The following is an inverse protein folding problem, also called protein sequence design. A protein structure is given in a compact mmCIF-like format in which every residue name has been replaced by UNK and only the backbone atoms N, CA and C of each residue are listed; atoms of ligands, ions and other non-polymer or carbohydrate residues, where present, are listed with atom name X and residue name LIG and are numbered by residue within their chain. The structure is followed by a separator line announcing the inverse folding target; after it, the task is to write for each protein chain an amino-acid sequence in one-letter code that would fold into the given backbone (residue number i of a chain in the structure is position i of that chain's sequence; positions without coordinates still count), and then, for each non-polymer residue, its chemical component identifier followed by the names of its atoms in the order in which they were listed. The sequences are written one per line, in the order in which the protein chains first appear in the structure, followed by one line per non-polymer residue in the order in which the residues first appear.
data_IF_269704604633
#
_entry.id   IF_269704604633
#
_cell.length_a   1.000
_cell.length_b   1.000
_cell.length_c   1.000
_cell.angle_alpha   90.00
_cell.angle_beta   90.00
_cell.angle_gamma   90.00
#
_symmetry.space_group_name_H-M   'P 1'
#
loop_
_entity.id
_entity.type
_entity.pdbx_description
1 polymer ?
#
# COMPACT_ATOMS: atom_id res chain seq x y z
N UNK A 1 -20.54 -24.58 -15.58
CA UNK A 1 -19.01 -23.77 -15.45
C UNK A 1 -20.56 -22.49 -14.64
N UNK A 2 -20.28 -21.96 -13.83
CA UNK A 2 -21.38 -20.74 -13.63
C UNK A 2 -20.47 -19.82 -14.16
N UNK A 3 -21.68 -19.01 -14.42
CA UNK A 3 -21.36 -17.50 -15.43
C UNK A 3 -21.36 -16.60 -14.39
N UNK A 4 -20.56 -16.64 -13.66
CA UNK A 4 -20.25 -15.68 -12.25
C UNK A 4 -19.13 -14.38 -12.74
N UNK A 5 -19.00 -13.36 -12.68
CA UNK A 5 -18.28 -11.67 -12.97
C UNK A 5 -17.15 -12.31 -12.37
N UNK A 6 -15.83 -11.66 -12.67
CA UNK A 6 -14.38 -11.42 -11.99
C UNK A 6 -14.01 -10.39 -10.92
N UNK A 7 -13.74 -10.84 -9.90
CA UNK A 7 -13.39 -9.39 -8.62
C UNK A 7 -11.98 -8.99 -9.33
N UNK A 8 -11.64 -8.19 -9.28
CA UNK A 8 -10.62 -7.50 -9.68
C UNK A 8 -9.84 -6.49 -9.00
N UNK A 9 -8.85 -7.42 -8.23
CA UNK A 9 -8.03 -5.85 -7.62
C UNK A 9 -7.31 -4.76 -8.57
N UNK A 10 -7.01 -3.39 -8.90
CA UNK A 10 -6.36 -2.81 -9.25
C UNK A 10 -5.29 -2.22 -8.61
N UNK A 11 -4.23 -2.00 -9.52
CA UNK A 11 -2.90 -1.66 -9.69
C UNK A 11 -3.14 0.01 -10.12
N UNK A 12 -2.92 1.18 -9.14
CA UNK A 12 -3.35 2.58 -8.98
C UNK A 12 -1.76 2.89 -8.89
N UNK A 13 -1.28 4.34 -9.55
CA UNK A 13 -0.43 5.23 -9.33
C UNK A 13 -0.07 5.28 -7.58
N UNK A 14 1.06 5.36 -7.05
CA UNK A 14 1.56 5.64 -6.20
C UNK A 14 2.13 7.61 -5.89
N UNK A 15 2.24 7.78 -6.91
CA UNK A 15 2.37 9.57 -6.91
C UNK A 15 2.34 9.98 -8.13
N UNK A 16 3.22 9.60 -9.29
CA UNK A 16 2.90 9.90 -10.65
C UNK A 16 1.45 9.29 -11.50
N UNK A 17 0.63 9.92 -11.66
CA UNK A 17 -0.14 9.28 -12.84
C UNK A 17 0.16 8.94 -13.58
N UNK A 18 0.94 9.34 -14.29
CA UNK A 18 1.82 8.44 -15.54
C UNK A 18 2.43 7.08 -15.37
N UNK A 19 2.62 6.56 -14.25
CA UNK A 19 2.90 5.05 -13.77
C UNK A 19 1.39 4.22 -13.97
N UNK A 20 0.22 5.07 -14.47
CA UNK A 20 -0.60 4.13 -14.59
C UNK A 20 -0.63 3.13 -15.99
N UNK A 21 -0.85 2.04 -15.68
CA UNK A 21 -0.57 1.08 -16.59
C UNK A 21 -1.52 1.19 -17.62
N UNK A 22 -1.42 0.52 -18.69
CA UNK A 22 -2.62 0.83 -20.34
C UNK A 22 -3.77 0.02 -19.76
N UNK A 23 -3.84 -0.83 -19.09
CA UNK A 23 -4.38 -2.36 -18.72
C UNK A 23 -5.28 -1.48 -17.56
N UNK A 24 -4.78 -0.83 -16.21
CA UNK A 24 -5.77 -0.17 -15.55
C UNK A 24 -6.65 1.10 -16.47
N UNK A 25 -6.26 2.01 -17.19
CA UNK A 25 -7.12 2.40 -18.11
C UNK A 25 -8.34 2.04 -18.77
N UNK A 26 -7.87 0.56 -19.03
CA UNK A 26 -8.74 0.30 -19.73
C UNK A 26 -9.53 -0.49 -19.06
N UNK A 27 -9.23 -0.98 -17.86
CA UNK A 27 -10.62 -1.36 -17.06
C UNK A 27 -11.04 -0.36 -16.16
N UNK A 28 -11.00 0.67 -15.64
CA UNK A 28 -11.51 1.66 -15.66
C UNK A 28 -12.71 2.39 -16.73
N UNK A 29 -12.30 2.24 -17.51
CA UNK A 29 -13.14 2.79 -18.94
C UNK A 29 -14.49 1.64 -19.41
N UNK A 30 -14.38 0.35 -19.26
CA UNK A 30 -14.75 -0.52 -19.11
C UNK A 30 -15.55 -1.36 -18.23
N UNK A 31 -15.02 -1.15 -17.27
CA UNK A 31 -16.07 -2.13 -15.88
C UNK A 31 -17.01 -1.11 -15.57
N UNK A 32 -18.55 -1.56 -15.39
CA UNK A 32 -19.98 -1.12 -15.25
C UNK A 32 -19.61 -0.76 -13.52
N UNK A 33 -18.77 -1.80 -12.79
CA UNK A 33 -19.58 -1.08 -11.34
C UNK A 33 -17.41 -1.13 -11.13
N UNK A 34 -17.14 0.12 -10.14
CA UNK A 34 -15.80 0.37 -9.51
C UNK A 34 -16.30 0.48 -8.07
N UNK A 35 -15.45 -0.15 -7.10
CA UNK A 35 -15.09 0.21 -5.79
C UNK A 35 -13.90 1.28 -5.51
N UNK A 36 -13.69 2.03 -4.57
CA UNK A 36 -12.82 2.97 -4.67
C UNK A 36 -12.69 3.19 -2.99
N UNK A 37 -11.36 2.90 -2.95
CA UNK A 37 -11.50 3.38 -1.08
C UNK A 37 -11.62 4.75 -1.15
N UNK A 38 -11.60 5.92 -1.85
CA UNK A 38 -11.99 7.33 -1.83
C UNK A 38 -12.64 7.90 -2.98
N UNK A 39 -13.72 8.74 -3.32
CA UNK A 39 -13.93 8.52 -4.66
C UNK A 39 -13.28 10.30 -5.02
N UNK A 40 -12.90 10.74 -4.43
CA UNK A 40 -12.06 12.08 -4.63
C UNK A 40 -10.88 11.98 -4.95
N UNK A 41 -10.50 10.99 -4.66
CA UNK A 41 -9.02 10.86 -4.85
C UNK A 41 -9.11 10.02 -6.57
N UNK A 42 -9.77 9.06 -6.39
CA UNK A 42 -10.25 8.39 -7.97
C UNK A 42 -10.85 9.54 -9.12
N UNK A 43 -11.15 10.32 -8.37
CA UNK A 43 -11.58 11.29 -9.21
C UNK A 43 -10.68 12.09 -9.99
N UNK A 44 -9.88 12.56 -9.23
CA UNK A 44 -8.62 13.12 -9.37
C UNK A 44 -7.60 12.37 -10.39
N UNK A 45 -7.64 10.97 -10.11
CA UNK A 45 -6.81 10.18 -11.07
C UNK A 45 -7.37 10.23 -12.45
N UNK A 46 -8.64 9.86 -12.70
CA UNK A 46 -9.45 9.65 -13.54
C UNK A 46 -9.10 11.24 -14.36
N UNK A 47 -9.27 12.48 -13.66
CA UNK A 47 -8.85 13.99 -14.26
C UNK A 47 -7.48 13.67 -14.60
N UNK A 48 -6.31 13.24 -14.20
CA UNK A 48 -5.33 13.46 -14.32
C UNK A 48 -4.65 12.81 -15.58
N UNK A 49 -5.65 11.52 -15.36
CA UNK A 49 -5.60 10.41 -16.82
C UNK A 49 -5.99 11.06 -18.04
N UNK A 50 -7.10 11.79 -18.22
CA UNK A 50 -7.67 12.53 -19.09
C UNK A 50 -8.98 11.52 -19.43
N UNK A 51 -9.28 10.47 -18.05
CA UNK A 51 -9.80 9.28 -18.75
C UNK A 51 -11.86 10.10 -18.08
N UNK A 52 -12.58 8.91 -19.00
CA UNK A 52 -14.28 9.30 -18.47
C UNK A 52 -14.79 8.15 -18.42
N UNK A 53 -15.55 7.75 -17.31
CA UNK A 53 -15.76 6.15 -17.49
C UNK A 53 -17.54 6.29 -17.16
N UNK A 54 -18.18 5.53 -17.52
CA UNK A 54 -19.94 5.51 -17.45
C UNK A 54 -19.99 4.90 -16.01
N UNK A 55 -19.04 4.22 -15.25
CA UNK A 55 -18.94 3.80 -14.43
C UNK A 55 -19.99 4.18 -12.60
N UNK A 56 -20.55 2.95 -12.23
CA UNK A 56 -21.13 3.20 -11.25
C UNK A 56 -20.00 3.26 -10.36
N UNK A 57 -19.24 4.06 -9.72
CA UNK A 57 -18.63 4.39 -8.70
C UNK A 57 -19.31 3.97 -6.96
N UNK A 58 -18.22 3.61 -6.33
CA UNK A 58 -19.02 3.02 -5.00
C UNK A 58 -18.03 3.14 -4.11
N UNK A 59 -17.93 4.24 -2.72
CA UNK A 59 -16.95 4.29 -1.81
C UNK A 59 -16.83 3.04 -1.07
N UNK A 60 -16.12 2.24 -0.78
CA UNK A 60 -15.55 1.11 -0.36
C UNK A 60 -14.47 1.19 0.48
N UNK A 61 -13.67 2.15 1.27
CA UNK A 61 -13.06 2.80 1.81
C UNK A 61 -13.01 2.39 3.55
N UNK A 62 -14.17 2.98 3.73
CA UNK A 62 -14.76 2.98 5.30
C UNK A 62 -15.23 2.07 5.52
N UNK A 63 -15.37 0.64 4.48
CA UNK A 63 -16.71 -0.26 4.66
C UNK A 63 -16.27 -1.66 4.61
N UNK A 64 -15.05 -2.08 5.10
CA UNK A 64 -14.68 -3.59 4.65
C UNK A 64 -15.13 -4.28 6.09
N UNK A 65 -16.56 -3.82 5.52
CA UNK A 65 -18.11 -4.35 6.97
C UNK A 65 -18.33 -5.63 6.24
N UNK A 66 -18.24 -6.62 7.54
CA UNK A 66 -19.11 -7.91 6.79
C UNK A 66 -20.18 -8.18 5.93
N UNK A 67 -21.06 -6.64 6.80
CA UNK A 67 -22.68 -7.10 6.32
C UNK A 67 -22.42 -6.51 4.72
N UNK A 68 -22.24 -5.75 4.12
CA UNK A 68 -22.13 -5.09 2.74
C UNK A 68 -21.47 -6.29 2.00
N UNK A 69 -20.10 -6.97 1.97
CA UNK A 69 -19.69 -7.79 1.35
C UNK A 69 -20.93 -9.14 0.49
N UNK A 70 -22.20 -9.21 0.93
CA UNK A 70 -23.10 -10.20 0.53
C UNK A 70 -23.80 -9.54 -0.68
N UNK A 71 -23.75 -8.21 -1.04
CA UNK A 71 -24.07 -7.42 -1.69
C UNK A 71 -23.33 -7.59 -2.75
N UNK A 72 -22.02 -7.34 -3.16
CA UNK A 72 -21.41 -7.90 -4.38
C UNK A 72 -20.65 -8.98 -4.52
N UNK A 73 -20.87 -9.84 -3.85
CA UNK A 73 -20.94 -11.14 -4.21
C UNK A 73 -22.27 -11.74 -4.65
N UNK A 74 -23.11 -11.15 -4.56
CA UNK A 74 -24.39 -11.32 -5.27
C UNK A 74 -24.66 -10.79 -6.66
N UNK A 75 -23.79 -9.66 -7.02
CA UNK A 75 -23.58 -8.87 -8.04
C UNK A 75 -22.94 -9.53 -8.96
N UNK A 76 -21.43 -10.19 -8.11
CA UNK A 76 -20.63 -10.84 -8.80
C UNK A 76 -21.22 -12.31 -9.54
N UNK A 77 -21.91 -13.12 -8.98
CA UNK A 77 -23.33 -14.27 -8.70
C UNK A 77 -23.77 -13.90 -10.46
N UNK A 78 -24.55 -12.66 -10.37
CA UNK A 78 -25.23 -12.32 -11.44
C UNK A 78 -24.27 -12.31 -12.39
N UNK A 79 -23.06 -12.53 -12.71
CA UNK A 79 -21.93 -12.11 -13.81
C UNK A 79 -21.99 -10.80 -13.99
N UNK A 80 -21.80 -9.86 -13.02
CA UNK A 80 -21.02 -8.60 -12.71
C UNK A 80 -19.92 -8.41 -12.59
N UNK A 81 -18.77 -7.83 -13.59
CA UNK A 81 -17.73 -7.54 -12.99
C UNK A 81 -16.96 -6.53 -12.49
N UNK A 82 -16.26 -6.75 -11.11
CA UNK A 82 -16.62 -5.95 -10.03
C UNK A 82 -14.83 -5.53 -10.21
N UNK A 83 -13.94 -3.99 -10.13
CA UNK A 83 -12.90 -3.73 -10.02
C UNK A 83 -12.63 -3.03 -8.62
N UNK A 84 -11.82 -3.23 -7.64
CA UNK A 84 -11.65 -2.80 -6.76
C UNK A 84 -10.34 -2.03 -6.79
N UNK A 85 -10.38 -0.47 -6.15
CA UNK A 85 -9.00 0.31 -6.20
C UNK A 85 -8.61 0.76 -5.08
N UNK A 86 -7.17 0.81 -4.39
CA UNK A 86 -7.24 1.73 -3.81
C UNK A 86 -6.38 3.11 -3.67
N UNK A 87 -6.36 4.03 -3.20
CA UNK A 87 -5.47 5.40 -3.35
C UNK A 87 -4.59 5.47 -3.70
N UNK A 88 -4.00 4.52 -3.34
CA UNK A 88 -2.19 4.25 -4.18
C UNK A 88 -1.64 2.72 -3.90
N UNK A 89 -1.23 2.63 -5.14
CA UNK A 89 -0.63 1.05 -5.02
C UNK A 89 -1.67 0.15 -5.63
N UNK A 90 -1.53 -1.14 -5.01
CA UNK A 90 -2.27 -1.82 -5.33
C UNK A 90 -3.40 -2.66 -4.02
N UNK A 91 -4.74 -3.01 -4.51
CA UNK A 91 -5.74 -2.21 -3.38
C UNK A 91 -5.67 -4.47 -2.55
N UNK A 92 -6.25 -4.20 -1.75
CA UNK A 92 -5.91 -5.85 -0.93
C UNK A 92 -4.95 -6.11 0.12
N UNK A 93 -3.80 -5.37 0.11
CA UNK A 93 -2.68 -5.51 1.09
C UNK A 93 -2.99 -4.09 2.17
N UNK A 94 -3.46 -4.55 3.18
CA UNK A 94 -3.71 -2.83 3.83
C UNK A 94 -4.68 -2.13 3.85
N UNK A 95 -5.08 -2.13 2.68
CA UNK A 95 -5.91 -1.35 1.92
C UNK A 95 -7.52 -2.54 1.67
N UNK A 96 -8.24 -1.75 1.23
CA UNK A 96 -9.80 -1.75 1.16
C UNK A 96 -9.44 -3.10 0.05
N UNK A 97 -10.51 -4.68 -0.12
CA UNK A 97 -10.70 -5.41 -0.70
C UNK A 97 -10.11 -6.87 -0.44
N UNK A 98 -9.24 -7.14 0.36
CA UNK A 98 -8.69 -8.13 0.92
C UNK A 98 -9.83 -9.35 1.53
N UNK A 99 -10.77 -8.17 2.10
CA UNK A 99 -11.79 -9.21 3.18
C UNK A 99 -12.91 -9.71 1.57
N UNK A 100 -13.32 -8.89 0.75
CA UNK A 100 -14.26 -9.21 -0.22
C UNK A 100 -13.67 -10.38 -1.43
N UNK A 101 -11.72 -10.05 -1.24
CA UNK A 101 -11.35 -11.22 -2.13
C UNK A 101 -11.48 -12.65 -1.66
N UNK A 102 -11.25 -12.85 -0.63
CA UNK A 102 -11.62 -14.07 0.58
C UNK A 102 -13.17 -14.71 0.34
N UNK A 103 -13.88 -13.55 0.71
CA UNK A 103 -15.31 -14.28 0.63
C UNK A 103 -15.47 -14.27 -0.99
N UNK A 104 -15.05 -14.18 -1.70
CA UNK A 104 -15.56 -14.26 -3.55
C UNK A 104 -14.56 -15.37 -3.42
N UNK A 105 -13.35 -16.10 -3.12
CA UNK A 105 -12.68 -16.81 -3.19
C UNK A 105 -13.93 -17.96 -2.63
N UNK A 106 -13.96 -18.10 -1.41
CA UNK A 106 -15.18 -19.19 -0.63
C UNK A 106 -16.43 -19.36 -1.53
N UNK A 107 -16.70 -18.47 -2.34
CA UNK A 107 -17.91 -18.38 -3.16
C UNK A 107 -17.42 -18.94 -4.49
N UNK A 108 -16.12 -19.54 -4.86
CA UNK A 108 -15.72 -20.09 -6.06
C UNK A 108 -16.05 -19.19 -7.12
N UNK A 109 -15.73 -17.60 -6.85
CA UNK A 109 -15.67 -16.42 -8.03
C UNK A 109 -14.54 -16.52 -8.44
N UNK A 110 -14.03 -16.07 -9.65
CA UNK A 110 -12.94 -15.33 -10.14
C UNK A 110 -12.41 -14.17 -9.73
N UNK A 111 -11.30 -14.42 -8.72
CA UNK A 111 -10.65 -13.17 -8.51
C UNK A 111 -9.41 -12.84 -9.06
N UNK A 112 -8.90 -11.87 -10.00
CA UNK A 112 -7.86 -11.42 -10.47
C UNK A 112 -7.04 -10.56 -9.59
N UNK A 113 -5.29 -10.28 -9.93
CA UNK A 113 -4.69 -9.21 -9.46
C UNK A 113 -4.10 -8.55 -10.33
N UNK A 114 -4.19 -7.71 -10.86
CA UNK A 114 -3.49 -6.18 -11.78
C UNK A 114 -2.31 -6.09 -11.18
N UNK A 115 -1.03 -6.47 -11.94
CA UNK A 115 0.13 -5.79 -11.83
C UNK A 115 0.07 -4.29 -11.74
N UNK A 116 1.29 -3.41 -11.08
CA UNK A 116 1.41 -2.37 -11.05
C UNK A 116 1.76 -1.89 -9.94
N UNK A 117 1.93 -0.37 -10.01
CA UNK A 117 2.96 0.35 -9.11
C UNK A 117 2.65 0.09 -7.62
N UNK A 118 3.92 0.41 -6.58
CA UNK A 118 3.85 -0.63 -5.73
C UNK A 118 4.74 -0.03 -4.54
N UNK A 119 4.62 0.54 -3.34
CA UNK A 119 4.77 1.33 -2.38
C UNK A 119 6.14 0.51 -1.49
N UNK A 120 5.63 -1.05 -1.51
CA UNK A 120 6.98 -1.55 -0.90
C UNK A 120 7.95 -1.91 -1.92
N UNK A 121 7.87 -2.16 -3.36
CA UNK A 121 9.27 -3.04 -4.23
C UNK A 121 9.83 -1.85 -4.48
N UNK A 122 9.43 -0.35 -4.86
CA UNK A 122 10.36 0.13 -5.26
C UNK A 122 11.12 0.99 -4.24
N UNK A 123 10.82 1.26 -3.50
CA UNK A 123 11.79 1.15 -1.90
C UNK A 123 13.24 0.14 -1.82
N UNK A 124 12.46 -0.87 -1.64
CA UNK A 124 13.49 -2.22 -1.56
C UNK A 124 14.40 -2.15 -2.63
N UNK A 125 14.11 -1.76 -4.12
CA UNK A 125 15.03 -1.61 -5.06
C UNK A 125 15.88 -0.53 -4.77
N UNK A 126 15.47 0.54 -4.79
CA UNK A 126 15.87 1.62 -3.71
C UNK A 126 17.21 1.80 -2.86
N UNK A 127 16.48 0.89 -1.76
CA UNK A 127 17.95 0.52 -0.79
C UNK A 127 18.79 -0.64 -1.44
N UNK A 128 18.72 -1.06 -2.00
CA UNK A 128 19.74 -2.27 -2.34
C UNK A 128 20.41 -2.75 -1.23
N UNK A 129 19.74 -3.39 -0.49
CA UNK A 129 20.03 -4.47 0.28
C UNK A 129 20.73 -6.32 0.21
N UNK A 130 20.33 -5.89 -1.30
CA UNK A 130 20.38 -7.74 -2.04
C UNK A 130 20.27 -8.29 -1.39
N UNK A 131 18.99 -8.61 -0.79
CA UNK A 131 18.68 -9.69 0.20
C UNK A 131 17.55 -9.89 0.07
N UNK A 132 16.32 -11.02 0.99
CA UNK A 132 15.01 -11.34 0.29
C UNK A 132 14.65 -10.08 1.61
N UNK A 133 13.51 -9.60 2.34
CA UNK A 133 13.08 -8.67 3.20
C UNK A 133 11.72 -9.10 3.68
N UNK A 134 11.13 -8.66 4.59
CA UNK A 134 10.16 -8.90 5.67
C UNK A 134 9.52 -7.34 5.59
N UNK A 135 8.08 -7.47 5.04
CA UNK A 135 7.49 -6.45 4.74
C UNK A 135 6.40 -6.18 5.88
N UNK A 136 6.21 -5.51 7.09
CA UNK A 136 5.59 -5.43 8.59
C UNK A 136 4.30 -4.59 8.20
N UNK A 137 3.96 -3.29 6.99
CA UNK A 137 3.47 -2.91 6.90
C UNK A 137 2.57 -1.92 7.84
N UNK A 138 1.76 -1.25 8.04
CA UNK A 138 1.72 -0.01 9.40
C UNK A 138 2.26 -0.60 10.66
N UNK A 139 2.82 0.30 10.29
CA UNK A 139 3.50 1.11 12.35
C UNK A 139 2.29 0.76 12.92
N UNK A 140 2.09 -0.40 14.28
CA UNK A 140 1.30 -0.84 15.38
C UNK A 140 1.61 1.11 16.19
N UNK A 141 0.30 0.97 17.45
CA UNK A 141 0.14 2.06 18.05
C UNK A 141 1.54 1.41 19.06
N UNK A 142 1.81 2.22 19.87
CA UNK A 142 3.02 2.56 21.03
C UNK A 142 3.53 1.23 21.57
N UNK A 143 2.41 1.20 22.61
CA UNK A 143 2.25 -0.46 23.14
C UNK A 143 2.87 -1.71 22.96
N UNK A 144 1.76 -1.62 21.59
CA UNK A 144 1.83 -2.94 20.65
C UNK A 144 3.59 -3.23 20.22
N UNK A 145 3.75 -2.13 19.07
CA UNK A 145 5.45 -1.67 18.51
C UNK A 145 6.64 -2.19 19.78
N UNK A 146 6.46 -1.54 20.37
CA UNK A 146 7.78 -1.55 21.82
C UNK A 146 7.78 -3.38 21.58
N UNK A 147 6.42 -4.09 21.94
CA UNK A 147 6.75 -5.73 21.81
C UNK A 147 6.94 -6.30 20.15
N UNK A 148 6.40 -5.51 19.82
CA UNK A 148 6.83 -5.52 18.07
C UNK A 148 8.29 -5.80 18.03
N UNK A 149 8.64 -4.23 18.33
CA UNK A 149 10.22 -4.35 17.42
C UNK A 149 11.43 -5.06 19.16
N UNK A 150 10.53 -5.34 20.17
CA UNK A 150 11.81 -6.74 20.85
C UNK A 150 11.56 -7.76 20.15
N UNK A 151 10.76 -8.68 19.25
CA UNK A 151 10.69 -9.91 18.29
C UNK A 151 11.47 -9.14 17.27
N UNK A 152 11.74 -8.24 16.22
CA UNK A 152 12.08 -8.21 15.46
C UNK A 152 14.17 -7.39 15.53
N UNK A 153 14.29 -7.23 16.51
CA UNK A 153 15.80 -6.60 16.86
C UNK A 153 16.81 -8.01 16.24
N UNK A 154 16.45 -9.15 15.74
CA UNK A 154 17.09 -9.82 16.06
C UNK A 154 17.15 -10.50 13.97
N UNK A 155 16.43 -9.90 13.71
CA UNK A 155 16.21 -10.50 12.46
C UNK A 155 16.95 -9.49 11.47
N UNK A 156 17.63 -10.86 10.34
CA UNK A 156 19.06 -10.56 9.86
C UNK A 156 18.16 -10.15 8.41
N UNK A 157 17.23 -9.89 7.72
CA UNK A 157 17.03 -9.47 6.75
C UNK A 157 16.17 -8.15 6.82
N UNK A 158 16.40 -7.26 5.82
CA UNK A 158 15.81 -5.75 5.95
C UNK A 158 14.28 -6.23 5.62
N UNK A 159 13.97 -4.64 6.28
CA UNK A 159 12.14 -5.08 6.81
C UNK A 159 11.81 -3.42 6.83
N UNK A 160 10.36 -3.81 5.71
CA UNK A 160 9.62 -2.63 5.12
C UNK A 160 8.89 -2.62 6.63
N UNK A 161 8.38 -0.81 6.64
CA UNK A 161 7.72 0.16 7.71
C UNK A 161 6.92 0.83 6.97
N UNK A 162 5.86 1.01 6.70
CA UNK A 162 4.96 1.99 6.38
C UNK A 162 4.69 2.87 7.64
N UNK A 163 4.79 4.26 7.59
CA UNK A 163 4.86 5.39 8.37
C UNK A 163 4.79 6.47 8.76
N UNK A 164 3.16 6.58 9.38
CA UNK A 164 2.74 7.83 8.87
C UNK A 164 3.22 9.22 10.00
N UNK A 165 3.58 10.35 9.14
CA UNK A 165 3.94 11.75 10.19
C UNK A 165 3.54 11.93 10.93
N UNK A 166 2.51 11.55 11.94
CA UNK A 166 2.21 11.71 12.84
C UNK A 166 2.89 10.55 13.77
N UNK A 167 2.97 9.45 13.37
CA UNK A 167 3.82 8.73 14.29
C UNK A 167 5.74 8.68 13.95
N UNK A 168 6.15 9.25 12.98
CA UNK A 168 7.29 8.75 12.81
C UNK A 168 8.40 9.43 13.97
N UNK A 169 8.55 10.77 14.67
CA UNK A 169 9.49 10.72 15.66
C UNK A 169 9.62 9.59 16.60
N UNK A 170 8.41 9.31 17.19
CA UNK A 170 8.26 8.12 18.29
C UNK A 170 8.65 6.22 17.60
N UNK A 171 8.11 6.61 16.45
CA UNK A 171 8.80 5.05 15.61
C UNK A 171 10.80 5.53 15.72
N UNK A 172 10.97 6.42 15.69
CA UNK A 172 12.59 6.94 15.78
C UNK A 172 13.20 6.13 16.52
N UNK A 173 12.57 6.61 17.66
CA UNK A 173 12.76 6.72 19.11
C UNK A 173 12.98 5.28 19.61
N UNK A 174 11.61 4.41 19.35
CA UNK A 174 11.59 2.78 19.56
C UNK A 174 12.68 2.37 18.81
N UNK A 175 12.80 2.38 17.67
CA UNK A 175 13.27 1.97 16.12
C UNK A 175 15.11 2.23 16.90
N UNK A 176 15.44 2.93 17.39
CA UNK A 176 16.62 3.33 17.93
C UNK A 176 16.97 2.59 18.94
N UNK A 177 15.67 2.39 20.19
CA UNK A 177 15.97 1.54 21.46
C UNK A 177 16.44 -0.01 21.13
N UNK A 178 15.70 -0.49 19.72
CA UNK A 178 15.53 -2.08 19.94
C UNK A 178 16.31 -2.34 18.67
N UNK A 179 16.64 -2.03 17.58
CA UNK A 179 17.57 -2.05 16.39
C UNK A 179 18.83 -1.24 16.26
N UNK A 180 19.10 -0.54 17.14
CA UNK A 180 20.27 0.20 17.52
C UNK A 180 20.48 1.45 16.73
N UNK A 181 21.30 2.21 16.91
CA UNK A 181 21.25 3.99 16.41
C UNK A 181 22.16 4.15 15.30
N UNK A 182 23.23 3.22 15.03
CA UNK A 182 23.74 2.62 13.78
C UNK A 182 23.06 1.68 12.62
N UNK A 183 22.00 1.38 12.89
CA UNK A 183 21.29 0.74 11.89
C UNK A 183 20.61 1.14 11.13
N UNK A 184 21.55 1.07 9.51
CA UNK A 184 21.35 1.93 8.63
C UNK A 184 19.48 1.69 8.02
N UNK A 185 18.83 2.63 7.04
CA UNK A 185 17.96 3.16 7.06
C UNK A 185 17.83 3.58 5.77
N UNK A 186 17.01 3.35 4.73
CA UNK A 186 16.51 3.90 3.36
C UNK A 186 14.85 4.72 3.75
N UNK A 187 15.42 5.62 3.48
CA UNK A 187 14.18 6.51 3.65
C UNK A 187 13.44 7.11 1.84
N UNK A 188 11.76 6.58 1.86
CA UNK A 188 11.01 7.53 0.99
C UNK A 188 10.33 8.06 1.61
N UNK A 189 10.00 9.06 1.37
CA UNK A 189 8.73 10.34 1.67
C UNK A 189 8.09 10.35 0.10
N UNK A 190 6.98 10.91 -0.25
CA UNK A 190 6.14 11.22 -1.38
C UNK A 190 7.03 10.67 -2.27
N UNK A 191 7.23 8.75 -2.63
CA UNK A 191 7.89 8.61 -4.04
C UNK A 191 6.94 8.72 -4.94
N UNK A 192 7.73 9.38 -6.00
CA UNK A 192 6.91 8.73 -7.56
C UNK A 192 6.13 10.51 -7.81
N UNK A 193 6.17 11.24 -6.51
CA UNK A 193 5.14 12.67 -6.04
C UNK A 193 6.33 13.48 -6.27
N UNK A 194 6.07 14.90 -6.60
CA UNK A 194 6.50 16.01 -6.99
C UNK A 194 7.19 16.52 -5.65
N UNK A 195 7.27 16.14 -4.18
CA UNK A 195 8.42 16.38 -3.51
C UNK A 195 9.11 15.14 -2.93
N UNK A 196 9.07 14.19 -4.01
CA UNK A 196 9.70 13.01 -3.50
C UNK A 196 10.98 13.46 -2.62
N UNK A 197 11.19 12.69 -1.81
CA UNK A 197 12.91 12.53 -1.16
C UNK A 197 13.22 10.93 -0.39
N UNK A 198 14.13 10.57 -1.19
CA UNK A 198 14.69 9.28 -0.88
C UNK A 198 16.65 9.79 0.28
N UNK A 199 16.33 8.90 0.61
CA UNK A 199 18.24 8.74 1.26
C UNK A 199 18.65 8.30 1.87
N UNK A 200 19.72 7.13 2.26
CA UNK A 200 20.53 6.30 3.17
C UNK A 200 21.00 7.13 4.06
N UNK A 201 20.45 6.73 5.10
CA UNK A 201 21.05 7.20 6.65
C UNK A 201 21.25 6.17 7.95
N UNK A 202 20.84 7.20 8.81
CA UNK A 202 21.31 5.72 10.50
C UNK A 202 19.87 6.34 10.94
N UNK A 203 19.35 5.22 12.02
CA UNK A 203 18.27 5.45 12.81
C UNK A 203 18.52 6.65 13.50
N UNK A 204 19.98 6.66 13.96
CA UNK A 204 20.07 8.45 14.87
C UNK A 204 20.28 9.59 14.49
N UNK A 205 20.36 9.76 12.77
CA UNK A 205 20.30 10.28 12.17
C UNK A 205 18.80 10.97 11.70
N UNK A 206 18.22 10.35 11.55
CA UNK A 206 16.92 10.21 10.63
C UNK A 206 16.42 11.28 11.33
N UNK A 207 16.49 11.49 11.85
CA UNK A 207 15.58 12.59 13.07
C UNK A 207 15.87 14.16 12.26
N UNK A 208 16.74 14.44 11.85
CA UNK A 208 17.21 15.50 11.02
C UNK A 208 16.14 15.95 10.00
N UNK A 209 16.30 14.82 9.25
CA UNK A 209 15.11 14.87 7.81
C UNK A 209 13.50 15.20 8.01
N UNK A 210 12.89 14.45 9.48
CA UNK A 210 11.50 15.43 9.82
C UNK A 210 11.83 16.50 10.25
N UNK A 211 12.96 17.06 11.03
CA UNK A 211 12.96 18.39 11.81
C UNK A 211 13.08 19.38 9.85
N UNK A 212 13.79 19.24 9.43
CA UNK A 212 13.87 19.91 7.53
C UNK A 212 12.48 20.11 7.25
N UNK A 213 11.83 18.83 7.39
CA UNK A 213 10.64 18.75 6.51
C UNK A 213 10.46 17.68 5.29
N UNK A 214 11.84 17.16 5.02
CA UNK A 214 11.81 16.84 3.85
C UNK A 214 11.28 15.05 4.40
N UNK A 215 10.80 14.48 5.30
CA UNK A 215 10.24 13.36 5.35
C UNK A 215 9.00 13.91 6.30
N UNK A 216 7.93 13.74 5.18
CA UNK A 216 6.59 14.39 5.18
C UNK A 216 5.28 13.77 5.47
N UNK A 217 4.99 13.08 4.39
CA UNK A 217 3.99 12.07 3.59
C UNK A 217 4.30 11.07 3.35
N UNK A 218 2.94 9.91 3.06
CA UNK A 218 3.93 8.48 2.28
C UNK A 218 5.02 8.16 2.56
N UNK A 219 5.39 8.19 3.98
CA UNK A 219 6.82 7.53 4.47
C UNK A 219 6.41 5.78 4.80
N UNK A 220 7.91 5.23 3.52
CA UNK A 220 8.50 3.97 3.69
C UNK A 220 9.94 3.88 4.27
N UNK A 221 10.11 2.80 5.22
CA UNK A 221 11.10 3.22 5.91
C UNK A 221 11.78 1.43 5.46
N UNK A 222 13.04 1.32 5.05
CA UNK A 222 13.30 0.23 4.38
C UNK A 222 14.48 0.07 5.72
N UNK A 223 14.62 -0.78 6.84
CA UNK A 223 15.79 -0.76 7.80
C UNK A 223 16.27 -2.20 7.48
N UNK A 224 17.63 -2.01 7.62
CA UNK A 224 18.52 -3.17 7.12
C UNK A 224 18.55 -4.79 8.43
N UNK A 225 18.61 -4.95 8.17
CA UNK A 225 18.70 -6.50 8.82
C UNK A 225 19.61 -6.30 9.61
N UNK A 226 19.96 -6.89 10.90
CA UNK A 226 21.55 -7.33 11.60
C UNK A 226 22.42 -7.60 11.20
N UNK A 227 23.62 -7.15 11.05
CA UNK A 227 24.55 -7.65 10.21
C UNK A 227 24.98 -9.16 10.93
N UNK A 228 25.65 -9.95 9.96
CA UNK A 228 26.46 -10.81 10.61
C UNK A 228 27.45 -10.93 11.44
N UNK A 229 27.71 -11.37 11.85
CA UNK A 229 28.81 -10.79 13.39
C UNK A 229 30.22 -10.89 12.53
#
# INVERSE_FOLDING_TARGET
MNNYGTLTLGAVPIGDPKDASLNLIDYIINHKIILVENVEVFNKLCKDLNIKTDARIIDYGSHDIPDEAGIYIDMLKDGQDILILSDEGTAGIIDPGGRLMQIARQNQIKVKVMTGPNAIIAPVVLARFNRGFYFHGPTPNRDERIEYFKKLQNYELPMVFFVTRAYIEDFIIDANNYFGPDRRVFVCSNLTKQNEFTTFTTLKDISQFVISGDINFSITLVIDGKPPY
#
